data_IF_291468451006
#
_entry.id   IF_291468451006
#
_cell.length_a   1.000
_cell.length_b   1.000
_cell.length_c   1.000
_cell.angle_alpha   90.00
_cell.angle_beta   90.00
_cell.angle_gamma   90.00
#
_symmetry.space_group_name_H-M   'P 1'
#
loop_
_entity.id
_entity.type
_entity.pdbx_description
1 polymer ?
#
# COMPACT_ATOMS: atom_id res chain seq x y z
N UNK A 1 -11.86 2.48 -7.31
CA UNK A 1 -10.80 2.37 -7.71
C UNK A 1 -10.30 0.86 -7.73
N UNK A 2 -9.14 0.44 -8.66
CA UNK A 2 -8.73 -0.55 -8.30
C UNK A 2 -7.24 -0.99 -7.87
N UNK A 3 -6.24 -0.42 -7.78
CA UNK A 3 -4.98 -0.83 -7.19
C UNK A 3 -5.07 -0.07 -5.68
N UNK A 4 -4.58 -0.39 -4.45
CA UNK A 4 -4.39 -0.51 -3.08
C UNK A 4 -2.72 -0.77 -2.80
N UNK A 5 -1.96 0.39 -2.33
CA UNK A 5 -0.26 0.31 -2.84
C UNK A 5 -0.39 1.16 -1.19
N UNK A 6 0.59 0.50 -0.47
CA UNK A 6 0.46 0.75 1.23
C UNK A 6 2.11 0.68 1.51
N UNK A 7 2.64 1.87 2.47
CA UNK A 7 3.84 1.63 3.01
C UNK A 7 3.73 0.25 3.93
N UNK A 8 4.98 0.36 3.91
CA UNK A 8 5.23 -0.93 5.07
C UNK A 8 5.67 -0.37 6.90
N UNK A 9 6.37 0.62 7.42
CA UNK A 9 7.03 1.13 8.30
C UNK A 9 6.09 2.42 8.33
N UNK A 10 5.09 2.00 10.12
CA UNK A 10 4.17 3.53 9.80
C UNK A 10 3.11 3.18 10.18
N UNK A 11 2.96 2.26 8.61
CA UNK A 11 1.46 1.43 8.39
C UNK A 11 1.20 0.29 9.26
N UNK A 12 2.18 -0.80 8.43
CA UNK A 12 1.61 -2.17 8.65
C UNK A 12 3.01 -2.54 9.98
N UNK A 13 3.42 -1.64 10.46
CA UNK A 13 4.52 -2.60 11.19
C UNK A 13 3.87 -2.21 12.65
N UNK A 14 2.87 -1.85 12.84
CA UNK A 14 2.11 -1.32 14.35
C UNK A 14 1.73 -2.43 14.82
N UNK A 15 0.81 -2.18 16.28
CA UNK A 15 0.47 -3.64 17.06
C UNK A 15 0.16 -4.34 16.53
N UNK A 16 -0.31 -5.89 17.33
CA UNK A 16 -0.61 -6.72 16.81
C UNK A 16 -1.98 -7.16 16.18
N UNK A 17 -2.88 -5.74 16.73
CA UNK A 17 -4.33 -5.90 16.96
C UNK A 17 -4.53 -4.98 15.31
N UNK A 18 -3.69 -3.45 15.14
CA UNK A 18 -3.99 -3.23 13.82
C UNK A 18 -2.97 -4.07 12.49
N UNK A 19 -2.47 -4.59 12.92
CA UNK A 19 -1.77 -5.37 11.65
C UNK A 19 -2.64 -7.19 11.33
N UNK A 20 -4.03 -6.92 12.64
CA UNK A 20 -5.16 -8.09 12.45
C UNK A 20 -5.63 -7.31 11.64
N UNK A 21 -6.11 -6.14 11.44
CA UNK A 21 -6.93 -5.36 11.12
C UNK A 21 -6.75 -4.90 9.63
N UNK A 22 -5.52 -4.48 9.56
CA UNK A 22 -5.12 -4.91 8.28
C UNK A 22 -4.88 -5.89 6.99
N UNK A 23 -5.12 -7.00 7.81
CA UNK A 23 -4.73 -8.24 7.19
C UNK A 23 -6.02 -8.89 6.78
N UNK A 24 -7.31 -8.20 7.60
CA UNK A 24 -8.45 -8.43 7.16
C UNK A 24 -8.83 -7.46 6.10
N UNK A 25 -8.58 -6.32 5.91
CA UNK A 25 -8.67 -5.36 4.74
C UNK A 25 -8.08 -5.71 3.97
N UNK A 26 -7.41 -6.35 3.66
CA UNK A 26 -6.38 -6.59 2.52
C UNK A 26 -7.28 -8.01 1.99
N UNK A 27 -7.60 -8.87 2.71
CA UNK A 27 -8.51 -10.06 2.19
C UNK A 27 -9.49 -9.80 1.59
N UNK A 28 -10.35 -8.57 2.43
CA UNK A 28 -11.53 -7.96 1.88
C UNK A 28 -11.45 -7.43 0.12
N UNK A 29 -10.11 -6.49 0.04
CA UNK A 29 -9.96 -5.93 -1.00
C UNK A 29 -9.88 -6.80 -2.41
N UNK A 30 -8.65 -8.09 -2.01
CA UNK A 30 -8.97 -8.87 -2.64
C UNK A 30 -10.08 -9.73 -3.20
N UNK A 31 -11.03 -9.63 -2.48
CA UNK A 31 -12.39 -10.39 -2.26
C UNK A 31 -13.04 -9.31 -3.53
N UNK A 32 -13.06 -8.18 -3.82
CA UNK A 32 -13.61 -7.12 -3.98
C UNK A 32 -12.92 -6.70 -5.75
N UNK A 33 -11.50 -7.60 -6.02
CA UNK A 33 -11.15 -8.01 -7.08
C UNK A 33 -10.26 -6.62 -7.11
N UNK A 34 -9.39 -5.90 -6.67
CA UNK A 34 -8.83 -4.70 -5.63
C UNK A 34 -7.14 -5.78 -5.43
N UNK A 35 -6.41 -4.95 -6.54
CA UNK A 35 -4.68 -5.19 -6.67
C UNK A 35 -3.70 -4.79 -5.71
N UNK A 36 -3.21 -5.31 -4.80
CA UNK A 36 -2.71 -4.73 -3.32
C UNK A 36 -1.13 -5.08 -3.99
N UNK A 37 -0.48 -4.18 -3.31
CA UNK A 37 1.14 -3.68 -3.06
C UNK A 37 1.60 -3.26 -1.64
N UNK A 38 2.65 -3.92 -1.19
CA UNK A 38 3.59 -2.82 -0.37
C UNK A 38 4.57 -2.04 -1.37
N UNK A 39 4.74 -0.62 -1.16
CA UNK A 39 5.79 0.20 -1.36
C UNK A 39 6.13 0.91 -0.56
N UNK A 40 7.81 0.00 -0.11
CA UNK A 40 8.35 0.62 1.17
C UNK A 40 9.87 1.02 0.88
N UNK A 41 9.62 2.39 1.40
CA UNK A 41 11.44 3.02 1.32
C UNK A 41 12.32 2.36 2.07
N UNK A 42 12.26 0.75 1.50
CA UNK A 42 13.65 0.06 2.54
C UNK A 42 14.38 -0.35 1.48
N UNK A 43 15.94 -0.55 2.20
CA UNK A 43 16.80 -0.76 1.80
C UNK A 43 17.45 -2.61 1.15
N UNK A 44 16.11 -3.55 1.65
CA UNK A 44 16.29 -4.50 0.93
C UNK A 44 16.97 -5.64 2.01
N UNK A 45 16.98 -6.56 0.91
CA UNK A 45 18.24 -7.86 1.85
C UNK A 45 17.21 -8.40 2.71
N UNK A 46 18.19 -9.21 3.37
CA UNK A 46 17.85 -9.80 4.93
C UNK A 46 16.97 -9.24 5.60
N UNK A 47 17.22 -7.86 5.51
CA UNK A 47 16.49 -7.46 6.90
C UNK A 47 14.90 -6.88 6.46
N UNK A 48 14.79 -6.92 5.37
CA UNK A 48 12.95 -6.85 4.39
C UNK A 48 12.61 -8.61 4.59
N UNK A 49 12.93 -9.11 5.10
CA UNK A 49 12.08 -10.55 4.88
C UNK A 49 10.77 -10.64 5.88
N UNK A 50 10.43 -9.72 6.53
CA UNK A 50 9.37 -9.73 7.70
C UNK A 50 8.29 -8.99 6.46
N UNK A 51 8.93 -7.92 5.42
CA UNK A 51 7.92 -7.29 4.76
C UNK A 51 7.66 -8.45 3.35
N UNK A 52 8.26 -9.43 2.99
CA UNK A 52 8.33 -10.06 2.09
C UNK A 52 7.30 -11.19 2.61
N UNK A 53 7.26 -11.41 3.52
CA UNK A 53 6.34 -12.50 3.85
C UNK A 53 5.29 -12.35 3.69
N UNK A 54 4.47 -10.65 3.32
CA UNK A 54 3.25 -10.74 2.92
C UNK A 54 3.00 -10.79 1.76
N UNK A 55 3.74 -10.75 0.71
CA UNK A 55 3.26 -11.27 -0.50
C UNK A 55 3.87 -13.15 -0.27
N UNK A 56 4.47 -13.27 0.31
CA UNK A 56 4.78 -14.96 0.35
C UNK A 56 3.86 -16.19 0.57
N UNK A 57 2.98 -15.35 1.62
CA UNK A 57 1.59 -15.90 2.17
C UNK A 57 0.53 -15.23 1.65
N UNK A 58 0.61 -14.55 0.67
CA UNK A 58 -0.53 -14.20 -0.66
C UNK A 58 -1.48 -13.10 0.33
N UNK A 59 -0.79 -12.18 1.19
CA UNK A 59 -1.62 -11.48 2.38
C UNK A 59 -1.98 -10.24 1.00
N UNK A 60 -0.62 -9.66 0.35
CA UNK A 60 -0.62 -9.07 -0.63
C UNK A 60 -0.07 -9.21 -2.29
N UNK A 61 -0.41 -8.90 -3.08
CA UNK A 61 -0.08 -9.60 -4.52
C UNK A 61 1.28 -9.11 -4.68
N UNK A 62 1.83 -7.90 -4.23
CA UNK A 62 3.46 -7.52 -4.32
C UNK A 62 3.90 -6.97 -3.16
N UNK A 63 5.82 -7.30 -3.24
CA UNK A 63 6.44 -6.04 -1.94
C UNK A 63 7.21 -5.45 -2.74
N UNK A 64 7.02 -3.75 -3.17
CA UNK A 64 8.44 -3.52 -3.54
C UNK A 64 9.13 -2.38 -2.71
N UNK A 65 10.61 -2.76 -2.46
CA UNK A 65 11.19 -2.46 -1.85
C UNK A 65 12.56 -1.68 -2.65
N UNK A 66 12.62 -0.22 -2.20
CA UNK A 66 13.35 0.89 -3.20
C UNK A 66 14.76 0.35 -3.13
N UNK A 67 15.14 0.02 -2.21
CA UNK A 67 16.99 -0.29 -2.67
C UNK A 67 16.97 -1.77 -4.00
N UNK A 68 15.62 -1.75 -3.57
CA UNK A 68 15.69 -3.38 -4.78
C UNK A 68 14.79 -3.15 -5.85
N UNK A 69 14.42 -1.71 -6.23
CA UNK A 69 13.52 -1.40 -7.35
C UNK A 69 14.39 -0.06 -8.15
N UNK A 70 15.48 0.39 -7.08
CA UNK A 70 15.93 1.03 -7.92
C UNK A 70 15.33 2.85 -7.37
N UNK A 71 14.07 2.91 -7.27
CA UNK A 71 13.34 4.31 -6.80
C UNK A 71 12.46 4.37 -5.27
N UNK A 72 12.44 4.96 -4.93
CA UNK A 72 12.28 5.26 -3.56
C UNK A 72 10.91 6.60 -4.03
N UNK A 73 10.23 6.74 -2.88
CA UNK A 73 9.12 7.34 -2.72
C UNK A 73 9.74 8.78 -1.82
N UNK A 74 9.83 10.07 -2.40
CA UNK A 74 8.41 10.47 -3.20
C UNK A 74 8.61 10.48 -4.90
N UNK A 75 9.97 9.87 -5.16
CA UNK A 75 9.84 10.40 -6.80
C UNK A 75 8.56 8.95 -7.18
N UNK A 76 7.90 9.71 -8.81
CA UNK A 76 6.97 9.36 -9.25
C UNK A 76 7.33 7.74 -9.95
N UNK A 77 8.73 7.76 -10.37
CA UNK A 77 8.94 6.61 -10.63
C UNK A 77 9.25 5.55 -9.93
N UNK A 78 8.92 5.58 -8.15
CA UNK A 78 8.23 4.24 -7.29
C UNK A 78 7.17 3.97 -7.46
N UNK A 79 6.05 5.35 -7.77
CA UNK A 79 4.61 4.56 -7.51
C UNK A 79 4.21 4.20 -8.92
N UNK A 80 5.05 5.08 -10.00
CA UNK A 80 4.87 4.29 -11.36
C UNK A 80 5.24 2.78 -11.78
N UNK A 81 6.45 2.52 -10.81
CA UNK A 81 6.78 0.97 -10.92
C UNK A 81 5.30 -0.13 -9.83
N UNK A 82 5.24 0.68 -8.91
CA UNK A 82 4.07 -0.15 -8.40
C UNK A 82 2.57 -0.25 -8.98
N UNK A 83 2.48 0.91 -9.93
CA UNK A 83 1.38 0.86 -10.78
C UNK A 83 1.48 -0.53 -11.58
N UNK A 84 2.53 -0.59 -12.43
CA UNK A 84 3.16 -1.61 -13.36
C UNK A 84 2.72 -2.65 -13.05
N UNK A 85 3.66 -2.93 -11.19
CA UNK A 85 3.44 -4.46 -11.22
C UNK A 85 2.11 -4.58 -10.90
N UNK A 86 1.08 -3.75 -10.32
CA UNK A 86 -0.15 -4.69 -10.55
C UNK A 86 -0.81 -4.39 -11.66
N UNK A 87 -0.07 -4.04 -13.13
CA UNK A 87 -0.89 -3.88 -14.55
C UNK A 87 -1.99 -2.91 -14.25
N UNK A 88 -1.61 -1.71 -13.95
CA UNK A 88 -2.68 -0.41 -13.61
C UNK A 88 -2.17 0.67 -14.11
N UNK A 89 -2.98 1.51 -14.96
CA UNK A 89 -2.68 3.29 -14.54
C UNK A 89 -2.39 3.69 -13.34
N UNK A 90 -1.59 4.85 -12.96
CA UNK A 90 -1.74 4.85 -11.52
C UNK A 90 -2.77 6.17 -11.49
N UNK A 91 -3.52 6.33 -12.37
CA UNK A 91 -4.55 7.23 -12.02
C UNK A 91 -5.88 5.96 -10.89
N UNK A 92 -5.73 4.67 -11.53
CA UNK A 92 -6.95 3.25 -10.61
C UNK A 92 -5.88 3.30 -9.56
N UNK A 93 -5.22 3.53 -8.92
CA UNK A 93 -4.11 3.33 -7.84
C UNK A 93 -4.77 4.14 -6.32
N UNK A 94 -4.55 3.74 -5.23
CA UNK A 94 -4.22 4.87 -3.80
C UNK A 94 -3.57 4.22 -3.79
N UNK A 95 -2.32 5.41 -3.18
CA UNK A 95 -1.53 5.05 -2.06
C UNK A 95 -1.86 5.73 -0.50
N UNK A 96 -1.35 4.54 0.46
CA UNK A 96 -1.82 5.08 1.50
C UNK A 96 -0.57 5.45 2.44
N UNK A 97 0.04 6.39 2.76
CA UNK A 97 1.21 6.54 3.48
C UNK A 97 1.48 7.71 4.65
N UNK A 98 2.46 7.26 5.69
CA UNK A 98 2.19 8.05 6.35
C UNK A 98 2.72 9.30 6.53
N UNK A 99 3.73 9.48 5.42
CA UNK A 99 4.31 10.40 5.12
C UNK A 99 3.61 11.55 4.30
N UNK A 100 3.40 12.41 4.66
CA UNK A 100 2.28 13.88 3.54
C UNK A 100 3.34 14.13 2.71
N UNK A 101 4.71 13.83 2.59
CA UNK A 101 5.39 14.17 1.06
C UNK A 101 5.03 13.11 0.37
N UNK A 102 5.31 11.87 0.70
CA UNK A 102 4.85 10.86 -0.08
C UNK A 102 3.50 10.97 -0.71
N UNK A 103 2.25 11.40 -0.07
CA UNK A 103 1.15 11.55 -0.30
C UNK A 103 0.79 12.40 -1.31
N UNK A 104 1.40 13.27 -1.14
CA UNK A 104 1.25 14.66 -1.84
C UNK A 104 1.89 14.69 -3.64
N UNK A 105 2.97 13.72 -3.66
CA UNK A 105 3.78 13.45 -4.11
C UNK A 105 2.84 12.10 -5.29
N UNK A 106 2.53 11.16 -4.55
CA UNK A 106 0.96 10.23 -5.30
C UNK A 106 -0.16 11.32 -6.01
N UNK A 107 -0.83 12.40 -5.14
CA UNK A 107 -1.80 13.30 -5.75
C UNK A 107 -0.92 13.89 -7.10
N UNK A 108 -0.33 14.29 -7.35
CA UNK A 108 0.45 14.95 -7.86
C UNK A 108 0.91 14.06 -9.81
N UNK A 109 1.37 12.92 -9.01
CA UNK A 109 1.60 11.80 -10.47
C UNK A 109 0.42 11.31 -10.76
N UNK A 110 -0.92 11.84 -9.80
CA UNK A 110 -2.19 11.30 -10.63
C UNK A 110 -2.82 10.23 -9.90
N UNK A 111 -2.19 9.76 -8.54
CA UNK A 111 -2.80 8.71 -7.66
C UNK A 111 -3.89 9.42 -7.17
N UNK A 112 -4.48 8.56 -6.35
CA UNK A 112 -5.35 9.04 -5.14
C UNK A 112 -4.64 8.45 -3.75
N UNK A 113 -4.22 10.06 -3.40
CA UNK A 113 -3.41 9.64 -1.93
C UNK A 113 -4.02 9.84 -0.52
N UNK A 114 -3.90 8.93 0.26
CA UNK A 114 -4.42 9.26 1.75
C UNK A 114 -3.36 9.19 2.69
N UNK A 115 -3.32 9.99 3.45
CA UNK A 115 -2.30 10.31 4.93
C UNK A 115 -3.04 9.44 5.81
N UNK A 116 -2.53 8.10 5.96
CA UNK A 116 -2.64 7.22 7.26
C UNK A 116 -1.85 8.13 8.31
N UNK A 117 -2.80 7.99 9.25
CA UNK A 117 -2.45 8.64 10.84
C UNK A 117 -3.01 7.58 12.21
N UNK A 118 -4.12 7.48 12.01
CA UNK A 118 -4.48 5.83 12.27
C UNK A 118 -5.31 4.72 11.55
N UNK A 119 -5.57 3.70 11.99
CA UNK A 119 -6.19 3.08 11.48
C UNK A 119 -7.52 3.47 11.17
N UNK A 120 -8.33 3.02 12.40
CA UNK A 120 -10.01 4.02 12.03
C UNK A 120 -10.15 4.74 11.17
N UNK A 121 -9.57 6.07 10.94
CA UNK A 121 -9.42 7.29 10.28
C UNK A 121 -9.41 6.65 8.53
N UNK A 122 -8.05 5.98 8.78
CA UNK A 122 -7.88 5.34 7.29
C UNK A 122 -8.83 4.36 6.34
N UNK A 123 -9.44 3.36 7.12
CA UNK A 123 -10.43 2.34 6.90
C UNK A 123 -10.95 2.89 6.28
N UNK A 124 -11.90 3.90 6.50
CA UNK A 124 -13.31 4.45 6.41
C UNK A 124 -13.23 5.28 4.58
N UNK A 125 -11.90 6.13 4.52
CA UNK A 125 -11.53 6.31 3.08
C UNK A 125 -11.20 5.20 2.40
N UNK A 126 -10.29 3.83 2.65
CA UNK A 126 -10.16 2.62 1.76
C UNK A 126 -11.63 2.39 1.38
N UNK A 127 -12.57 1.85 2.23
CA UNK A 127 -13.97 0.91 2.31
C UNK A 127 -14.64 1.64 1.17
N UNK A 128 -14.36 3.38 1.58
CA UNK A 128 -15.17 4.04 0.60
C UNK A 128 -14.57 4.13 -0.67
N UNK A 129 -13.27 4.49 -1.32
CA UNK A 129 -12.65 4.45 -2.42
C UNK A 129 -12.57 2.90 -3.24
N UNK A 130 -12.83 2.08 -2.48
CA UNK A 130 -12.77 0.60 -3.23
C UNK A 130 -14.02 -0.11 -3.20
N UNK A 131 -15.44 0.73 -2.62
CA UNK A 131 -16.52 -0.02 -2.35
C UNK A 131 -16.69 -1.27 -1.45
N UNK A 132 -16.03 -1.59 -0.86
CA UNK A 132 -16.21 -2.72 0.44
C UNK A 132 -17.00 -2.75 1.68
N UNK A 133 -17.27 -3.55 0.97
CA UNK A 133 -18.55 -4.11 2.43
C UNK A 133 -18.52 -4.46 3.72
N UNK A 134 -18.23 -4.25 4.57
CA UNK A 134 -18.02 -4.48 6.52
C UNK A 134 -17.60 -3.61 7.30
N UNK A 135 -17.25 -3.70 8.54
CA UNK A 135 -16.42 -3.07 9.38
C UNK A 135 -15.07 -3.92 9.40
N UNK A 136 -14.31 -3.11 9.72
CA UNK A 136 -13.09 -3.03 9.80
C UNK A 136 -11.92 -3.07 11.31
#
# INVERSE_FOLDING_TARGET
MRGLIVDYVGVLDGSEEDQRRWRNLFAAAKQNGVATAILSNDPGGPGAEPIREWEYRGIVDAVLLSGEIGAEKPDERAMSIAADTLELPMRDCVLIDDSIVNVRAAVEAGLVGVLYQSFDRTVVEIVGLFDIEGEF
#
